data_IF_487259653761
#
_entry.id   IF_487259653761
#
_cell.length_a   1.000
_cell.length_b   1.000
_cell.length_c   1.000
_cell.angle_alpha   90.00
_cell.angle_beta   90.00
_cell.angle_gamma   90.00
#
_symmetry.space_group_name_H-M   'P 1'
#
loop_
_entity.id
_entity.type
_entity.pdbx_description
1 polymer ?
#
# COMPACT_ATOMS: atom_id res chain seq x y z
N UNK A 1 -13.90 -34.15 -15.78
CA UNK A 1 -13.28 -32.96 -15.89
C UNK A 1 -12.57 -32.85 -16.40
N UNK A 2 -12.77 -32.74 -18.26
CA UNK A 2 -11.39 -32.67 -19.28
C UNK A 2 -10.49 -31.58 -19.05
N UNK A 3 -9.25 -31.45 -19.04
CA UNK A 3 -8.12 -30.53 -18.83
C UNK A 3 -8.80 -29.51 -19.93
N UNK A 4 -8.69 -28.47 -19.86
CA UNK A 4 -8.79 -27.08 -20.69
C UNK A 4 -7.46 -27.30 -21.71
N UNK A 5 -7.87 -27.12 -22.95
CA UNK A 5 -7.00 -26.91 -23.98
C UNK A 5 -6.08 -25.72 -23.53
N UNK A 6 -4.53 -26.41 -23.66
CA UNK A 6 -3.77 -24.65 -23.47
C UNK A 6 -3.57 -24.47 -24.72
N UNK A 7 -4.34 -23.19 -24.21
CA UNK A 7 -3.77 -21.62 -25.45
C UNK A 7 -2.57 -22.07 -25.69
N UNK A 8 -2.27 -22.38 -26.96
CA UNK A 8 -0.83 -22.39 -27.80
C UNK A 8 -0.63 -20.39 -27.19
N UNK A 9 0.58 -20.29 -26.67
CA UNK A 9 0.90 -18.96 -26.00
C UNK A 9 1.22 -18.43 -27.83
N UNK A 10 0.89 -17.39 -27.58
CA UNK A 10 1.03 -16.62 -29.16
C UNK A 10 2.72 -16.20 -29.44
N UNK A 11 3.33 -16.70 -30.30
CA UNK A 11 4.44 -16.66 -30.78
C UNK A 11 5.01 -15.60 -30.39
N UNK A 12 6.19 -15.67 -29.46
CA UNK A 12 6.77 -14.31 -28.69
C UNK A 12 7.68 -14.12 -29.80
N UNK A 13 8.14 -14.20 -30.78
CA UNK A 13 8.71 -13.72 -31.38
C UNK A 13 9.17 -12.72 -32.11
N UNK A 14 8.10 -12.31 -32.42
CA UNK A 14 7.91 -10.69 -33.37
C UNK A 14 7.80 -9.70 -32.23
N UNK A 15 6.99 -10.13 -31.23
CA UNK A 15 7.18 -9.05 -30.31
C UNK A 15 8.70 -8.30 -29.91
N UNK A 16 9.15 -9.61 -29.29
CA UNK A 16 10.81 -9.82 -28.97
C UNK A 16 11.49 -8.90 -30.03
N UNK A 17 11.41 -9.03 -31.05
CA UNK A 17 12.20 -8.62 -32.08
C UNK A 17 11.92 -6.55 -32.28
N UNK A 18 10.66 -6.97 -32.25
CA UNK A 18 10.58 -5.33 -32.74
C UNK A 18 10.68 -4.53 -30.83
N UNK A 19 10.65 -4.82 -29.56
CA UNK A 19 11.15 -4.42 -28.93
C UNK A 19 12.64 -4.03 -28.74
N UNK A 20 13.71 -5.11 -29.18
CA UNK A 20 15.01 -4.99 -29.28
C UNK A 20 15.36 -4.15 -30.64
N UNK A 21 14.96 -3.73 -31.24
CA UNK A 21 14.63 -2.36 -32.36
C UNK A 21 14.32 -1.36 -31.88
N UNK A 22 13.66 -1.24 -30.88
CA UNK A 22 13.39 -0.31 -29.89
C UNK A 22 13.98 0.28 -28.94
N UNK A 23 14.43 -0.65 -27.98
CA UNK A 23 15.80 -0.35 -27.52
C UNK A 23 16.94 0.04 -28.39
N UNK A 24 17.64 -0.72 -29.20
CA UNK A 24 18.59 -0.03 -30.36
C UNK A 24 18.23 0.93 -30.67
N UNK A 25 17.14 1.84 -30.82
CA UNK A 25 17.28 3.02 -31.43
C UNK A 25 16.39 3.91 -30.83
N UNK A 26 16.55 4.04 -29.12
CA UNK A 26 16.20 4.83 -28.44
C UNK A 26 17.50 5.73 -28.49
N UNK A 27 17.25 7.02 -27.76
CA UNK A 27 18.17 7.98 -27.47
C UNK A 27 18.43 7.87 -25.54
N UNK A 28 17.22 7.78 -25.31
CA UNK A 28 17.44 7.77 -23.01
C UNK A 28 16.48 6.52 -22.84
N UNK A 29 17.78 5.89 -21.91
CA UNK A 29 16.61 4.69 -21.17
C UNK A 29 16.50 5.44 -19.69
N UNK A 30 15.39 5.15 -18.88
CA UNK A 30 14.67 5.18 -18.28
C UNK A 30 14.83 3.85 -17.51
N UNK A 31 14.75 3.82 -15.93
CA UNK A 31 15.20 3.19 -14.99
C UNK A 31 14.53 3.58 -13.78
N UNK A 32 13.89 2.47 -12.58
CA UNK A 32 13.73 2.85 -11.59
C UNK A 32 14.83 2.05 -10.78
N UNK A 33 15.30 2.43 -9.54
CA UNK A 33 16.15 1.97 -8.61
C UNK A 33 16.18 0.84 -7.37
N UNK A 34 16.34 -0.46 -7.01
CA UNK A 34 15.69 -0.96 -5.89
C UNK A 34 16.79 -0.32 -4.86
N UNK A 35 18.33 -0.05 -4.78
CA UNK A 35 19.09 0.45 -3.36
C UNK A 35 20.14 1.15 -4.09
N UNK A 36 20.06 2.73 -3.47
CA UNK A 36 21.20 3.37 -3.95
C UNK A 36 22.50 3.71 -3.06
N UNK A 37 23.24 3.15 -3.61
CA UNK A 37 24.45 3.35 -2.29
C UNK A 37 25.21 4.55 -1.97
N UNK A 38 24.85 4.86 -0.95
CA UNK A 38 25.68 6.48 -0.62
C UNK A 38 26.83 6.23 -0.95
N UNK A 39 27.64 4.73 -0.41
CA UNK A 39 29.15 5.03 -0.52
C UNK A 39 30.19 5.17 -1.49
N UNK A 40 29.35 4.66 -2.53
CA UNK A 40 29.77 4.11 -3.55
C UNK A 40 29.37 5.11 -4.76
N UNK A 41 28.05 5.36 -5.29
CA UNK A 41 27.32 5.88 -5.78
C UNK A 41 26.35 5.16 -6.55
N UNK A 42 26.91 3.56 -6.05
CA UNK A 42 26.12 1.94 -7.01
C UNK A 42 24.55 2.63 -6.90
N UNK A 43 24.24 2.40 -7.81
CA UNK A 43 22.64 1.93 -8.46
C UNK A 43 22.37 0.69 -8.74
N UNK A 44 21.33 0.06 -7.98
CA UNK A 44 21.42 -2.08 -8.04
C UNK A 44 19.77 -1.67 -8.41
N UNK A 45 19.66 -2.70 -9.43
CA UNK A 45 18.45 -2.74 -10.28
C UNK A 45 18.51 -4.84 -10.61
N UNK A 46 16.96 -5.19 -9.64
CA UNK A 46 17.23 -6.14 -9.32
C UNK A 46 15.97 -6.59 -10.75
N UNK A 47 16.21 -7.58 -11.57
CA UNK A 47 14.89 -7.87 -12.54
C UNK A 47 15.00 -9.22 -13.43
N UNK A 48 14.17 -9.81 -13.99
CA UNK A 48 14.30 -11.18 -14.69
C UNK A 48 13.84 -11.50 -15.93
N UNK A 49 13.40 -10.22 -16.53
CA UNK A 49 13.59 -10.22 -17.92
C UNK A 49 14.44 -9.48 -18.99
N UNK A 50 15.68 -8.61 -17.97
CA UNK A 50 16.65 -8.45 -18.64
C UNK A 50 16.18 -6.92 -19.36
N UNK A 51 15.16 -6.14 -19.31
CA UNK A 51 14.23 -5.35 -20.17
C UNK A 51 14.91 -3.68 -19.03
N UNK A 52 15.28 -3.95 -18.02
CA UNK A 52 15.95 -3.00 -17.05
C UNK A 52 17.60 -2.75 -17.35
N UNK A 53 18.68 -3.86 -17.67
CA UNK A 53 19.18 -4.25 -18.21
C UNK A 53 19.52 -3.28 -19.53
N UNK A 54 18.99 -3.49 -20.34
CA UNK A 54 18.43 -3.40 -21.89
C UNK A 54 18.67 -2.00 -21.60
N UNK A 55 17.75 -1.24 -20.94
CA UNK A 55 17.38 0.40 -20.62
C UNK A 55 18.73 0.90 -20.31
N UNK A 56 19.33 0.38 -19.09
CA UNK A 56 20.17 0.90 -18.52
C UNK A 56 21.77 0.85 -19.37
N UNK A 57 21.84 0.45 -20.50
CA UNK A 57 23.27 -0.47 -21.36
C UNK A 57 23.37 0.34 -22.38
N UNK A 58 21.88 0.09 -23.35
CA UNK A 58 21.85 -0.04 -24.62
C UNK A 58 21.82 1.69 -24.78
N UNK A 59 21.03 2.50 -24.55
CA UNK A 59 20.53 3.98 -24.69
C UNK A 59 21.77 4.86 -24.69
N UNK A 60 22.29 6.07 -25.13
CA UNK A 60 23.43 6.88 -24.97
C UNK A 60 23.62 7.77 -23.44
N UNK A 61 22.06 7.81 -23.81
CA UNK A 61 21.84 8.34 -22.08
C UNK A 61 21.35 7.63 -20.94
N UNK A 62 21.26 7.49 -19.45
CA UNK A 62 20.55 6.99 -18.80
C UNK A 62 19.94 7.73 -17.65
N UNK A 63 18.65 7.53 -17.30
CA UNK A 63 18.09 8.29 -16.22
C UNK A 63 17.70 7.39 -15.34
N UNK A 64 17.93 7.58 -13.84
CA UNK A 64 17.60 7.15 -12.98
C UNK A 64 16.59 7.46 -11.88
N UNK A 65 15.27 7.25 -11.52
CA UNK A 65 14.47 7.57 -10.84
C UNK A 65 13.95 6.67 -9.77
N UNK A 66 14.67 7.29 -8.26
CA UNK A 66 14.00 6.82 -7.48
C UNK A 66 13.43 7.82 -6.28
N UNK A 67 13.16 7.23 -5.45
CA UNK A 67 12.86 7.82 -3.76
C UNK A 67 14.24 7.65 -3.16
N UNK A 68 14.40 9.25 -2.16
CA UNK A 68 15.32 8.78 -1.33
C UNK A 68 15.34 7.87 -0.30
N UNK A 69 13.81 7.29 -0.11
CA UNK A 69 14.07 5.91 0.97
C UNK A 69 14.76 4.91 0.51
N UNK A 70 15.22 4.32 -1.17
CA UNK A 70 16.14 3.77 -1.34
C UNK A 70 17.42 3.89 -1.17
N UNK A 71 17.91 5.22 -0.98
CA UNK A 71 19.53 5.23 -0.53
C UNK A 71 19.67 4.68 0.98
N UNK A 72 20.66 3.47 0.65
CA UNK A 72 21.18 2.61 1.30
C UNK A 72 22.75 3.38 2.13
N UNK A 73 23.65 3.37 2.61
CA UNK A 73 24.75 3.94 3.65
C UNK A 73 25.73 3.18 3.07
N UNK A 74 25.63 2.05 2.85
CA UNK A 74 27.07 1.22 2.76
C UNK A 74 26.56 -0.07 1.74
N UNK A 75 27.71 -0.40 0.87
CA UNK A 75 27.40 -1.23 0.21
C UNK A 75 27.14 -2.63 0.44
N UNK A 76 27.46 -2.74 1.58
CA UNK A 76 27.40 -4.19 2.69
C UNK A 76 25.94 -4.27 3.16
N UNK A 77 25.22 -3.26 2.93
CA UNK A 77 23.51 -3.30 3.20
C UNK A 77 23.12 -3.60 2.05
N UNK A 78 23.26 -3.61 0.94
CA UNK A 78 22.41 -4.63 0.09
C UNK A 78 21.99 -5.67 -0.19
N UNK A 79 23.67 -6.83 0.12
CA UNK A 79 22.75 -7.69 0.17
C UNK A 79 22.10 -8.62 0.84
N UNK A 80 21.92 -8.55 2.38
CA UNK A 80 20.72 -8.65 3.21
C UNK A 80 19.80 -8.41 2.58
N UNK A 81 19.19 -6.54 1.88
CA UNK A 81 17.82 -6.53 1.60
C UNK A 81 17.43 -7.33 0.40
N UNK A 82 18.92 -7.36 -0.48
CA UNK A 82 18.43 -8.40 -2.03
C UNK A 82 17.96 -9.76 -1.34
N UNK A 83 18.32 -10.45 -0.32
CA UNK A 83 18.24 -11.62 0.12
C UNK A 83 16.79 -11.71 0.38
N UNK A 84 16.44 -10.82 0.73
CA UNK A 84 14.66 -10.67 1.35
C UNK A 84 13.70 -10.27 0.07
N UNK A 85 14.30 -9.48 -0.46
CA UNK A 85 13.34 -9.28 -2.19
C UNK A 85 12.77 -10.08 -2.96
N UNK A 86 13.45 -11.17 -3.15
CA UNK A 86 12.86 -11.86 -4.24
C UNK A 86 12.17 -13.06 -3.34
N UNK A 87 12.66 -13.28 -2.42
CA UNK A 87 12.28 -14.73 -1.32
C UNK A 87 10.42 -14.41 -1.03
N UNK A 88 10.68 -12.72 -0.40
CA UNK A 88 9.19 -12.19 0.06
C UNK A 88 8.44 -12.17 -1.21
N UNK A 89 8.86 -11.54 -2.68
CA UNK A 89 7.76 -11.41 -3.47
C UNK A 89 7.23 -12.91 -4.25
N UNK A 90 8.57 -13.47 -4.59
CA UNK A 90 8.09 -14.43 -5.39
C UNK A 90 8.56 -16.41 -4.93
N UNK A 91 9.12 -16.28 -3.53
CA UNK A 91 9.42 -17.32 -3.17
C UNK A 91 10.80 -17.62 -3.92
N UNK A 92 11.50 -16.89 -4.62
CA UNK A 92 12.88 -17.33 -5.03
C UNK A 92 14.08 -16.85 -4.03
N UNK A 93 15.21 -17.71 -4.49
CA UNK A 93 16.68 -17.65 -3.91
C UNK A 93 17.07 -16.25 -4.25
N UNK A 94 17.04 -16.15 -5.80
CA UNK A 94 17.73 -14.92 -6.37
C UNK A 94 16.98 -14.81 -7.39
N UNK A 95 17.30 -13.38 -8.02
CA UNK A 95 16.80 -13.01 -9.37
C UNK A 95 17.85 -13.66 -10.67
N UNK A 96 17.07 -13.38 -11.44
CA UNK A 96 17.86 -13.63 -12.46
C UNK A 96 19.06 -12.83 -13.24
N UNK A 97 18.75 -11.41 -12.92
CA UNK A 97 19.56 -10.20 -13.00
C UNK A 97 19.68 -9.64 -11.91
N UNK A 98 20.76 -9.38 -11.43
CA UNK A 98 21.03 -8.16 -10.52
C UNK A 98 22.43 -6.95 -10.68
N UNK A 99 21.59 -6.05 -11.15
CA UNK A 99 22.68 -5.07 -12.10
C UNK A 99 23.36 -4.01 -11.55
N UNK A 100 24.63 -4.03 -11.22
CA UNK A 100 25.37 -2.46 -10.45
C UNK A 100 25.54 -1.52 -11.12
N UNK A 101 25.33 -0.87 -10.80
CA UNK A 101 25.95 0.52 -12.08
C UNK A 101 26.23 1.77 -11.42
N UNK A 102 27.75 2.03 -11.50
CA UNK A 102 27.89 3.03 -11.04
C UNK A 102 28.75 4.65 -11.18
N UNK A 103 28.15 4.59 -12.71
CA UNK A 103 28.17 5.88 -13.40
C UNK A 103 28.18 5.29 -15.15
N UNK A 104 28.71 6.66 -15.92
CA UNK A 104 28.59 6.00 -17.33
C UNK A 104 29.86 5.76 -17.59
N UNK A 105 29.78 4.93 -19.18
CA UNK A 105 31.06 4.66 -19.70
C UNK A 105 32.33 5.10 -19.46
N UNK A 106 32.98 4.42 -19.20
CA UNK A 106 34.45 4.83 -19.30
C UNK A 106 35.35 4.49 -20.85
N UNK A 107 36.31 5.62 -21.24
CA UNK A 107 37.11 5.37 -22.19
C UNK A 107 37.59 3.92 -22.18
N UNK A 108 36.85 3.56 -23.38
CA UNK A 108 37.60 1.97 -23.41
C UNK A 108 36.82 1.10 -23.13
N UNK A 109 35.18 1.22 -22.34
CA UNK A 109 34.58 0.34 -22.17
C UNK A 109 33.71 0.16 -23.91
N UNK A 110 33.08 -1.35 -23.82
CA UNK A 110 32.16 -0.99 -25.08
C UNK A 110 30.80 -1.14 -25.02
N UNK A 111 30.18 -1.18 -23.66
CA UNK A 111 29.20 -0.61 -23.53
C UNK A 111 28.23 -0.16 -22.13
N UNK A 112 27.67 0.35 -22.47
CA UNK A 112 26.80 1.50 -21.05
C UNK A 112 26.43 2.68 -21.70
N UNK A 113 25.64 3.88 -20.68
CA UNK A 113 25.27 5.31 -21.26
C UNK A 113 26.61 5.96 -21.37
N UNK A 114 26.28 6.95 -22.27
CA UNK A 114 27.60 8.15 -22.43
C UNK A 114 27.12 8.82 -21.17
N UNK A 115 25.89 9.51 -20.62
CA UNK A 115 25.72 10.03 -19.96
C UNK A 115 24.70 9.49 -19.28
N UNK A 116 24.67 9.63 -17.61
CA UNK A 116 24.03 9.51 -16.53
C UNK A 116 23.35 10.42 -15.75
N UNK A 117 21.82 10.31 -15.52
CA UNK A 117 21.73 11.03 -14.60
C UNK A 117 20.41 10.24 -13.28
N UNK A 118 21.27 10.91 -12.15
CA UNK A 118 20.03 10.39 -10.83
C UNK A 118 19.49 11.54 -10.40
N UNK A 119 17.76 11.08 -10.47
CA UNK A 119 16.82 11.99 -10.03
C UNK A 119 16.57 11.50 -8.46
N UNK A 120 16.86 12.07 -7.54
CA UNK A 120 16.16 11.64 -6.23
C UNK A 120 14.94 12.52 -6.28
N UNK A 121 14.03 11.69 -5.52
CA UNK A 121 12.18 12.20 -5.34
C UNK A 121 12.29 12.27 -3.58
N UNK A 122 11.87 13.29 -3.26
CA UNK A 122 11.45 13.58 -1.87
C UNK A 122 10.05 13.30 -2.24
N UNK A 123 8.93 13.99 -2.44
CA UNK A 123 7.50 14.48 -2.42
C UNK A 123 6.92 13.36 -1.23
N UNK A 124 7.29 14.17 -0.04
CA UNK A 124 6.97 13.84 1.51
C UNK A 124 7.02 12.76 1.63
N UNK A 125 8.65 12.48 1.42
CA UNK A 125 9.40 11.00 2.15
C UNK A 125 9.68 11.67 3.23
N UNK A 126 10.38 13.00 3.07
CA UNK A 126 11.18 13.83 4.47
C UNK A 126 9.94 13.97 5.41
N UNK A 127 8.97 14.30 5.12
CA UNK A 127 7.94 14.66 6.29
C UNK A 127 7.76 12.91 6.76
N UNK A 128 7.54 12.37 6.34
CA UNK A 128 7.02 11.01 6.95
C UNK A 128 8.10 10.09 7.79
N UNK A 129 9.79 10.79 7.43
CA UNK A 129 10.77 10.39 8.06
C UNK A 129 10.95 11.20 9.39
N UNK A 130 10.53 12.30 9.28
CA UNK A 130 10.71 13.00 11.21
C UNK A 130 9.97 12.21 11.60
N UNK A 131 9.08 12.15 11.73
CA UNK A 131 7.45 11.49 12.30
C UNK A 131 8.23 9.38 12.52
N UNK A 132 8.10 9.25 14.19
CA UNK A 132 8.63 8.03 14.18
C UNK A 132 7.94 7.22 14.44
N UNK A 133 6.74 6.90 14.48
CA UNK A 133 5.55 5.91 13.74
C UNK A 133 5.63 6.00 12.30
N UNK A 134 5.87 6.99 11.74
CA UNK A 134 5.37 6.88 10.51
C UNK A 134 6.76 6.74 9.32
N UNK A 135 7.86 6.53 10.21
CA UNK A 135 9.22 6.90 9.32
C UNK A 135 9.43 5.34 9.14
N UNK A 136 8.60 4.57 9.64
CA UNK A 136 8.90 3.03 9.05
C UNK A 136 8.21 2.61 7.79
N UNK A 137 6.98 3.47 7.18
CA UNK A 137 6.27 3.13 6.21
C UNK A 137 7.68 3.17 5.24
N UNK A 138 8.55 4.05 5.28
CA UNK A 138 10.45 4.21 4.33
C UNK A 138 10.83 3.19 4.44
N UNK A 139 11.10 2.39 5.03
CA UNK A 139 11.53 0.69 5.24
C UNK A 139 11.06 -0.36 3.93
N UNK A 140 9.96 0.25 3.45
CA UNK A 140 9.27 -0.44 2.11
C UNK A 140 10.59 -0.74 1.30
N UNK A 141 10.89 -2.27 1.04
CA UNK A 141 11.68 -2.92 0.31
C UNK A 141 10.75 -2.91 -1.42
N UNK A 142 10.06 -3.00 -0.98
CA UNK A 142 8.48 -3.02 -2.64
C UNK A 142 8.49 -4.79 -2.83
N UNK A 143 8.87 -5.28 -1.96
CA UNK A 143 8.09 -7.26 -2.50
C UNK A 143 6.93 -7.56 -2.74
N UNK A 144 5.89 -6.71 -1.97
CA UNK A 144 4.66 -6.90 -2.83
C UNK A 144 3.89 -7.65 -1.49
N UNK A 145 4.74 -8.88 -0.54
CA UNK A 145 3.84 -9.57 0.16
C UNK A 145 2.89 -9.53 1.35
N UNK A 146 2.74 -8.14 1.67
CA UNK A 146 1.38 -7.93 2.31
C UNK A 146 0.22 -7.71 1.41
N UNK A 147 0.47 -7.39 -0.06
CA UNK A 147 -0.93 -7.36 -0.97
C UNK A 147 -1.04 -8.74 -1.59
N UNK A 148 -0.39 -9.98 -1.46
CA UNK A 148 -0.82 -11.26 -1.73
C UNK A 148 -1.37 -12.06 -0.01
N UNK A 149 -1.31 -11.63 0.64
CA UNK A 149 -1.88 -11.78 2.59
C UNK A 149 -3.15 -11.33 2.45
N UNK A 150 -3.54 -10.06 2.00
CA UNK A 150 -4.29 -8.65 1.91
C UNK A 150 -5.58 -9.47 1.81
N UNK A 151 -7.17 -9.50 2.55
CA UNK A 151 -7.95 -10.20 2.38
C UNK A 151 -8.89 -9.29 1.27
N UNK A 152 -8.69 -8.10 1.05
CA UNK A 152 -9.11 -7.08 0.59
C UNK A 152 -8.43 -6.60 -0.51
N UNK A 153 -7.04 -6.38 -0.96
CA UNK A 153 -6.57 -6.59 -1.70
C UNK A 153 -6.55 -8.13 -3.19
N UNK A 154 -6.82 -9.03 -2.46
CA UNK A 154 -7.13 -10.31 -3.24
C UNK A 154 -8.84 -10.06 -3.89
N UNK A 155 -9.36 -9.66 -2.70
CA UNK A 155 -10.81 -9.30 -3.95
C UNK A 155 -11.02 -8.30 -4.54
N UNK A 156 -10.60 -7.03 -4.41
CA UNK A 156 -10.92 -6.36 -5.16
C UNK A 156 -9.98 -5.61 -6.46
N UNK A 157 -8.70 -6.09 -6.22
CA UNK A 157 -7.25 -6.04 -7.44
C UNK A 157 -6.74 -4.37 -6.94
N UNK A 158 -5.93 -4.07 -7.43
CA UNK A 158 -4.89 -2.93 -7.49
C UNK A 158 -5.61 -1.84 -7.53
N UNK A 159 -6.22 -1.69 -8.85
CA UNK A 159 -7.29 -0.86 -9.72
C UNK A 159 -8.04 -0.06 -8.84
N UNK A 160 -8.60 -0.69 -7.62
CA UNK A 160 -9.71 -0.41 -7.10
C UNK A 160 -8.82 0.69 -5.78
N UNK A 161 -7.93 0.65 -5.63
CA UNK A 161 -7.63 1.55 -4.54
C UNK A 161 -6.98 3.48 -5.60
N UNK A 162 -7.10 3.11 -6.67
CA UNK A 162 -7.21 4.48 -7.23
C UNK A 162 -5.62 5.54 -6.93
N UNK A 163 -4.76 4.38 -7.06
CA UNK A 163 -3.35 5.07 -6.22
C UNK A 163 -2.09 4.13 -7.14
N UNK A 164 -1.14 4.73 -7.26
CA UNK A 164 0.23 4.01 -7.80
C UNK A 164 0.19 2.77 -6.45
N UNK A 165 0.24 2.92 -5.37
CA UNK A 165 0.43 2.00 -4.69
C UNK A 165 -0.51 1.66 -4.02
N UNK A 166 -1.11 0.06 -4.61
CA UNK A 166 -2.33 -0.39 -3.35
C UNK A 166 -1.86 -0.96 -2.33
N UNK A 167 -2.60 -1.68 -1.91
CA UNK A 167 -3.11 -2.65 -0.87
C UNK A 167 -2.33 -2.01 0.25
N UNK A 168 -2.11 -3.04 1.69
CA UNK A 168 -1.68 -2.15 2.50
C UNK A 168 -0.61 -1.37 2.59
N UNK A 169 0.58 -1.68 1.76
CA UNK A 169 1.52 -0.45 2.11
C UNK A 169 1.13 1.09 1.05
N UNK A 170 0.03 0.73 0.44
CA UNK A 170 -0.36 1.66 -0.64
C UNK A 170 -1.22 2.56 0.58
N UNK A 171 -1.95 1.59 1.55
CA UNK A 171 -3.05 2.55 2.52
C UNK A 171 -2.06 3.53 3.62
N UNK A 172 -0.61 3.46 3.79
CA UNK A 172 0.36 4.05 4.46
C UNK A 172 1.33 5.00 4.03
N UNK A 173 1.46 4.91 2.85
CA UNK A 173 2.27 5.28 2.17
C UNK A 173 1.64 6.45 0.89
N UNK A 174 0.66 6.16 0.44
CA UNK A 174 -0.11 6.91 -0.65
C UNK A 174 -0.29 8.34 0.50
N UNK A 175 -0.70 8.82 1.63
CA UNK A 175 -1.35 9.69 2.22
C UNK A 175 -0.19 10.83 2.07
N UNK A 176 1.23 9.69 2.58
CA UNK A 176 2.69 11.10 2.43
C UNK A 176 2.64 11.12 1.33
N UNK A 177 2.48 10.69 -0.13
CA UNK A 177 2.31 11.38 -1.44
C UNK A 177 1.51 12.19 -2.06
N UNK A 178 0.40 12.05 -1.64
CA UNK A 178 -0.47 12.58 -2.41
C UNK A 178 -1.43 13.63 -1.37
N UNK A 179 -1.42 13.23 -0.17
CA UNK A 179 -1.79 14.29 0.71
C UNK A 179 -3.19 13.07 1.26
N UNK A 180 -3.92 13.41 2.48
CA UNK A 180 -4.70 13.12 3.04
C UNK A 180 -6.24 12.87 2.65
N UNK A 181 -6.30 14.41 2.37
CA UNK A 181 -7.36 14.57 1.74
C UNK A 181 -7.85 13.99 0.55
N UNK A 182 -6.63 13.64 -0.40
CA UNK A 182 -6.78 12.80 -1.70
C UNK A 182 -6.56 11.22 -1.48
N UNK A 183 -6.78 10.66 -0.11
CA UNK A 183 -6.38 9.27 0.11
C UNK A 183 -7.01 9.06 1.98
N UNK A 184 -8.35 9.56 1.96
CA UNK A 184 -9.35 9.50 3.13
C UNK A 184 -9.30 8.52 3.82
N UNK A 185 -9.74 7.60 2.27
CA UNK A 185 -10.64 6.51 2.28
C UNK A 185 -9.98 5.41 1.87
N UNK A 186 -8.71 5.27 1.85
CA UNK A 186 -7.64 4.78 1.89
C UNK A 186 -7.36 3.74 3.03
N UNK A 187 -7.11 4.42 4.25
CA UNK A 187 -7.10 3.55 5.40
C UNK A 187 -8.67 2.91 5.76
N UNK A 188 -9.29 3.04 5.53
CA UNK A 188 -10.47 2.74 5.89
C UNK A 188 -10.83 1.45 4.78
N UNK A 189 -10.35 0.96 4.02
CA UNK A 189 -10.10 -0.45 3.18
C UNK A 189 -10.06 -1.28 3.72
N UNK A 190 -9.26 -1.06 4.82
CA UNK A 190 -8.16 -2.19 5.90
C UNK A 190 -9.32 -3.11 6.48
N UNK A 191 -9.68 -4.29 6.48
CA UNK A 191 -10.14 -5.21 7.68
C UNK A 191 -9.23 -5.38 8.88
N UNK A 192 -8.13 -4.59 8.78
CA UNK A 192 -7.20 -4.62 10.21
C UNK A 192 -6.96 -6.08 10.77
N UNK A 193 -6.92 -7.26 9.84
CA UNK A 193 -6.74 -8.62 10.44
C UNK A 193 -5.09 -8.18 10.83
N UNK A 194 -3.84 -7.91 10.37
CA UNK A 194 -2.28 -7.69 10.76
C UNK A 194 -1.87 -8.97 10.33
N UNK A 195 -2.45 -9.75 8.79
CA UNK A 195 -1.76 -10.30 8.16
C UNK A 195 -0.22 -10.08 7.18
N UNK A 196 -0.60 -8.84 6.89
CA UNK A 196 0.22 -7.59 6.66
C UNK A 196 1.38 -6.90 7.50
N UNK A 197 1.23 -7.21 8.84
CA UNK A 197 2.54 -7.43 9.63
C UNK A 197 3.10 -8.06 9.83
N UNK A 198 2.26 -9.56 10.10
CA UNK A 198 3.22 -10.95 9.94
C UNK A 198 4.05 -11.23 8.70
N UNK A 199 3.71 -10.65 7.50
CA UNK A 199 4.33 -11.05 5.91
C UNK A 199 5.48 -10.28 6.11
N UNK A 200 5.69 -9.14 6.12
CA UNK A 200 6.12 -7.99 6.25
C UNK A 200 7.93 -8.68 6.16
N UNK A 201 8.45 -8.34 5.71
CA UNK A 201 9.86 -9.06 5.81
C UNK A 201 11.15 -8.19 6.47
N UNK A 202 10.43 -6.55 6.55
CA UNK A 202 11.21 -5.55 7.21
C UNK A 202 10.36 -5.62 8.20
N UNK A 203 9.22 -5.98 8.82
CA UNK A 203 8.34 -5.70 10.12
C UNK A 203 7.74 -4.13 9.97
N UNK A 204 7.61 -3.65 8.97
CA UNK A 204 6.73 -2.33 8.89
C UNK A 204 5.06 -2.56 9.71
N UNK A 205 4.77 -1.98 10.67
CA UNK A 205 4.06 -1.90 11.50
C UNK A 205 2.58 -1.45 11.46
N UNK A 206 2.37 -2.27 9.46
CA UNK A 206 1.10 -1.42 8.84
C UNK A 206 -0.35 -1.21 9.61
N UNK A 207 -0.74 -2.21 10.41
CA UNK A 207 -1.89 -2.17 10.89
C UNK A 207 -1.69 -0.96 11.78
N UNK A 208 -0.87 -0.70 12.64
CA UNK A 208 -0.15 0.59 13.16
C UNK A 208 -0.67 1.41 13.34
N UNK A 209 -0.17 1.75 11.74
CA UNK A 209 0.01 3.14 10.66
C UNK A 209 -1.42 3.35 10.33
N UNK A 210 -1.88 2.33 9.70
CA UNK A 210 -3.63 2.45 8.98
C UNK A 210 -3.88 3.12 10.13
N UNK A 211 -4.36 2.45 11.60
CA UNK A 211 -5.17 2.96 12.74
C UNK A 211 -4.48 4.30 12.76
N UNK A 212 -3.89 5.12 12.91
CA UNK A 212 -2.93 6.46 13.00
C UNK A 212 -3.60 6.95 12.05
N UNK A 213 -3.28 7.03 10.59
CA UNK A 213 -4.10 7.42 9.40
C UNK A 213 -5.67 7.80 9.35
N UNK A 214 -6.48 6.57 10.70
CA UNK A 214 -7.51 7.07 10.48
C UNK A 214 -8.13 7.62 11.46
N UNK A 215 -6.90 7.52 12.71
CA UNK A 215 -7.11 9.05 13.73
C UNK A 215 -7.30 10.31 13.06
N UNK A 216 -5.78 10.34 12.17
CA UNK A 216 -5.59 11.52 11.28
C UNK A 216 -6.64 12.21 11.02
N UNK A 217 -7.30 11.25 9.65
CA UNK A 217 -8.32 11.61 8.90
C UNK A 217 -9.38 12.26 9.80
N UNK A 218 -9.63 11.74 10.77
CA UNK A 218 -10.81 12.18 11.80
C UNK A 218 -10.40 13.22 12.62
N UNK A 219 -9.39 14.05 12.69
CA UNK A 219 -9.01 15.53 13.51
C UNK A 219 -9.72 16.68 12.85
N UNK A 220 -10.26 17.02 13.92
CA UNK A 220 -10.49 18.59 13.35
C UNK A 220 -9.09 20.01 13.25
N UNK A 221 -9.26 20.29 11.90
CA UNK A 221 -8.68 21.39 11.66
C UNK A 221 -8.01 22.56 12.60
N UNK A 222 -8.63 22.58 13.72
CA UNK A 222 -7.98 23.04 15.11
C UNK A 222 -7.36 22.34 15.86
N UNK A 223 -7.06 21.15 15.69
CA UNK A 223 -6.33 19.82 16.65
C UNK A 223 -4.77 19.89 16.24
N UNK A 224 -4.30 20.94 16.99
CA UNK A 224 -2.68 21.08 16.62
C UNK A 224 -1.64 20.22 16.60
N UNK A 225 -1.44 19.29 15.68
CA UNK A 225 -0.20 17.84 15.93
C UNK A 225 1.18 18.36 15.42
N UNK A 226 2.17 17.51 15.84
CA UNK A 226 3.74 18.34 15.65
C UNK A 226 4.26 17.69 14.73
N UNK A 227 3.98 16.88 13.94
CA UNK A 227 4.26 16.53 12.56
C UNK A 227 2.66 16.02 11.96
N UNK A 228 1.85 17.35 11.45
CA UNK A 228 0.64 16.71 10.34
C UNK A 228 0.74 15.78 9.25
N UNK A 229 0.17 15.02 8.77
CA UNK A 229 -0.09 14.44 7.77
C UNK A 229 -0.37 15.60 6.43
N UNK A 230 0.26 15.37 5.52
CA UNK A 230 -0.13 16.76 4.10
C UNK A 230 -1.84 16.26 3.96
N UNK A 231 -2.17 17.53 3.20
CA UNK A 231 -4.21 17.76 3.81
C UNK A 231 -4.40 17.77 4.65
N UNK A 232 -5.21 18.54 4.92
CA UNK A 232 -6.32 18.17 5.54
C UNK A 232 -7.31 17.33 5.93
N UNK A 233 -7.54 16.67 7.09
CA UNK A 233 -8.63 15.43 7.25
C UNK A 233 -9.65 15.96 6.63
N UNK A 234 -10.84 15.38 6.44
CA UNK A 234 -11.79 15.80 5.87
C UNK A 234 -13.03 16.54 6.29
N UNK A 235 -13.61 17.42 6.42
CA UNK A 235 -14.87 17.90 6.84
C UNK A 235 -15.56 17.07 7.24
N UNK A 236 -15.94 16.33 8.34
CA UNK A 236 -17.66 15.93 8.40
C UNK A 236 -19.13 16.44 8.10
N UNK A 237 -19.49 15.31 7.30
CA UNK A 237 -21.08 15.86 6.55
C UNK A 237 -21.60 16.34 8.07
N UNK A 238 -22.60 17.42 7.97
CA UNK A 238 -22.98 17.40 8.61
C UNK A 238 -24.33 16.32 9.56
N UNK A 239 -24.90 15.55 8.56
CA UNK A 239 -25.19 14.72 9.03
C UNK A 239 -24.22 12.94 9.23
N UNK A 240 -23.29 12.84 8.98
CA UNK A 240 -22.14 12.50 9.97
C UNK A 240 -21.68 12.29 11.22
N UNK A 241 -21.47 13.38 11.54
CA UNK A 241 -21.42 14.20 12.84
C UNK A 241 -22.84 14.07 13.42
N UNK A 242 -23.69 13.99 12.98
CA UNK A 242 -25.33 13.87 13.48
C UNK A 242 -25.29 12.42 14.21
N UNK A 243 -24.87 11.86 13.31
CA UNK A 243 -24.86 9.93 13.06
C UNK A 243 -23.83 10.22 14.57
N UNK A 244 -22.75 9.96 14.38
CA UNK A 244 -21.56 9.44 15.53
C UNK A 244 -22.19 10.41 16.65
N UNK A 245 -22.52 11.59 17.24
CA UNK A 245 -23.09 11.92 17.98
C UNK A 245 -24.25 10.90 18.52
N UNK A 246 -25.34 10.73 17.82
CA UNK A 246 -26.07 10.31 18.09
C UNK A 246 -25.73 8.56 18.92
N UNK A 247 -24.71 7.92 17.86
CA UNK A 247 -24.05 6.70 18.49
C UNK A 247 -23.49 6.82 19.55
N UNK A 248 -22.94 8.18 20.03
CA UNK A 248 -22.04 7.78 21.18
C UNK A 248 -23.30 8.37 22.58
N UNK A 249 -23.99 9.16 21.87
CA UNK A 249 -24.99 9.51 23.15
C UNK A 249 -25.64 8.19 23.93
N UNK A 250 -26.14 7.25 23.08
CA UNK A 250 -26.35 5.74 22.55
C UNK A 250 -25.62 4.56 23.82
N UNK A 251 -24.12 4.84 23.29
CA UNK A 251 -23.46 3.88 23.95
C UNK A 251 -22.46 4.26 24.72
N UNK A 252 -22.43 5.49 25.01
CA UNK A 252 -21.77 6.16 26.10
C UNK A 252 -22.42 5.98 27.74
N UNK A 253 -23.88 5.66 27.57
CA UNK A 253 -24.69 5.74 29.07
C UNK A 253 -25.70 4.06 29.09
N UNK A 254 -24.80 3.24 30.18
CA UNK A 254 -25.39 2.40 30.08
C UNK A 254 -26.94 1.99 30.18
N UNK A 255 -27.92 3.55 31.26
CA UNK A 255 -29.53 3.36 30.80
C UNK A 255 -29.53 3.49 29.39
N UNK A 256 -28.98 4.32 28.94
CA UNK A 256 -29.42 4.65 27.55
C UNK A 256 -29.24 3.20 26.57
N UNK A 257 -28.27 3.09 26.81
CA UNK A 257 -28.14 1.74 26.29
C UNK A 257 -29.07 0.16 26.52
N UNK A 258 -29.50 0.39 27.57
CA UNK A 258 -30.70 -0.80 27.56
C UNK A 258 -31.60 -0.27 26.96
N UNK A 259 -32.20 1.07 27.23
CA UNK A 259 -33.42 1.61 26.64
C UNK A 259 -33.00 1.24 25.12
N UNK A 260 -32.14 1.74 24.47
CA UNK A 260 -32.19 1.70 23.30
C UNK A 260 -32.77 0.18 22.92
N UNK A 261 -31.66 -0.66 23.57
CA UNK A 261 -31.62 -2.17 23.16
C UNK A 261 -32.91 -2.47 23.31
N UNK A 262 -33.69 -2.45 24.39
CA UNK A 262 -35.15 -2.72 24.64
C UNK A 262 -36.40 -2.00 23.36
N UNK A 263 -35.71 -0.89 23.23
CA UNK A 263 -37.10 -0.81 22.14
C UNK A 263 -36.47 -1.02 20.64
N UNK A 264 -35.41 -1.35 20.79
CA UNK A 264 -34.77 -2.21 19.31
C UNK A 264 -35.34 -3.86 18.92
N UNK A 265 -35.09 -4.33 20.22
CA UNK A 265 -35.81 -5.83 20.12
C UNK A 265 -37.42 -5.40 20.04
N UNK A 266 -37.81 -4.60 20.88
CA UNK A 266 -39.65 -4.59 21.03
C UNK A 266 -39.92 -4.26 19.73
N UNK A 267 -39.42 -3.45 19.09
CA UNK A 267 -39.69 -2.29 17.52
C UNK A 267 -39.32 -3.10 16.85
N UNK A 268 -38.95 -4.36 16.64
CA UNK A 268 -38.02 -5.16 15.33
C UNK A 268 -38.65 -5.06 14.30
N UNK A 269 -40.05 -5.40 14.15
CA UNK A 269 -41.14 -5.60 13.49
C UNK A 269 -41.12 -4.27 12.56
N UNK A 270 -40.94 -2.84 13.04
CA UNK A 270 -40.91 -1.89 12.84
C UNK A 270 -39.39 -1.57 11.51
N UNK A 271 -38.64 -2.27 11.89
CA UNK A 271 -37.38 -1.82 10.91
C UNK A 271 -37.70 -2.10 9.39
N UNK A 272 -37.32 -0.74 8.81
CA UNK A 272 -38.01 -0.52 7.82
C UNK A 272 -36.44 -1.58 6.66
N UNK A 273 -36.81 -2.04 5.74
CA UNK A 273 -36.48 -2.89 4.42
C UNK A 273 -35.54 -2.31 3.81
N UNK A 274 -35.67 -1.00 3.60
CA UNK A 274 -34.91 -0.03 3.14
C UNK A 274 -34.40 0.56 3.78
N UNK A 275 -33.13 0.93 4.37
CA UNK A 275 -32.17 1.17 5.64
C UNK A 275 -31.33 2.68 4.63
N UNK A 276 -30.80 3.64 4.37
CA UNK A 276 -30.13 4.40 3.73
C UNK A 276 -28.50 4.76 3.74
N UNK A 277 -27.88 4.33 3.15
CA UNK A 277 -26.21 4.51 2.93
C UNK A 277 -26.11 2.80 3.07
N UNK A 278 -27.21 1.93 3.55
CA UNK A 278 -26.94 0.53 4.11
C UNK A 278 -27.14 -0.44 3.48
N UNK A 279 -28.38 -0.55 2.65
CA UNK A 279 -28.81 -1.51 1.67
C UNK A 279 -28.72 -1.34 0.70
N UNK A 280 -28.07 -0.64 0.32
CA UNK A 280 -27.63 -0.14 -1.54
C UNK A 280 -27.10 -1.60 -1.79
N UNK A 281 -26.24 -2.03 -0.90
CA UNK A 281 -25.17 -3.48 -0.91
C UNK A 281 -25.27 -4.56 -0.27
N UNK A 282 -26.11 -4.17 0.92
CA UNK A 282 -26.15 -5.69 1.86
C UNK A 282 -27.52 -5.75 1.98
N UNK A 283 -27.75 -6.33 3.36
CA UNK A 283 -28.94 -6.99 3.53
C UNK A 283 -29.62 -6.21 4.70
N UNK A 284 -30.57 -5.84 5.03
CA UNK A 284 -30.96 -4.96 5.71
C UNK A 284 -31.04 -5.48 7.08
N UNK A 285 -30.21 -4.35 8.06
CA UNK A 285 -30.26 -5.09 9.18
C UNK A 285 -31.60 -5.63 10.33
N UNK A 286 -31.74 -6.13 10.69
CA UNK A 286 -32.67 -6.43 11.89
C UNK A 286 -32.34 -6.55 12.90
N UNK A 287 -32.79 -5.97 14.14
CA UNK A 287 -32.47 -6.27 15.63
C UNK A 287 -32.65 -7.80 16.24
N UNK A 288 -32.61 -8.35 16.64
CA UNK A 288 -32.14 -9.91 17.25
C UNK A 288 -33.86 -9.72 17.97
N UNK A 289 -34.36 -10.49 18.71
CA UNK A 289 -35.46 -10.97 19.83
C UNK A 289 -35.21 -10.74 20.83
N UNK A 290 -33.99 -10.68 20.81
CA UNK A 290 -33.68 -10.63 22.18
C UNK A 290 -32.67 -9.58 22.66
N UNK A 291 -32.09 -9.29 23.65
CA UNK A 291 -31.24 -8.14 24.02
C UNK A 291 -29.90 -9.03 24.18
N UNK A 292 -28.84 -8.70 24.27
CA UNK A 292 -27.72 -9.56 24.21
C UNK A 292 -27.58 -9.31 26.23
N UNK A 293 -27.86 -8.92 26.71
CA UNK A 293 -28.45 -9.00 28.34
C UNK A 293 -29.00 -9.93 28.90
N UNK A 294 -30.47 -10.43 28.07
CA UNK A 294 -31.37 -11.20 28.06
C UNK A 294 -30.53 -12.79 27.49
N UNK A 295 -30.29 -12.79 26.24
CA UNK A 295 -29.39 -13.98 26.45
C UNK A 295 -28.25 -13.95 27.21
N UNK A 296 -27.48 -13.70 27.87
CA UNK A 296 -26.38 -13.83 28.95
C UNK A 296 -26.93 -14.22 30.00
N UNK A 297 -28.11 -13.90 30.65
CA UNK A 297 -28.87 -14.08 32.11
C UNK A 297 -29.35 -15.87 31.44
N UNK A 298 -30.05 -15.84 30.09
CA UNK A 298 -30.85 -17.11 29.96
C UNK A 298 -29.22 -18.00 30.10
N UNK A 299 -28.19 -17.93 29.43
CA UNK A 299 -27.02 -18.76 29.45
C UNK A 299 -26.59 -19.36 31.34
N UNK A 300 -26.37 -18.00 31.65
CA UNK A 300 -26.31 -18.72 33.40
C UNK A 300 -27.22 -19.17 33.97
N UNK A 301 -28.25 -19.13 33.53
CA UNK A 301 -29.47 -20.17 34.01
C UNK A 301 -29.31 -21.39 33.78
N UNK A 302 -28.32 -22.11 32.92
CA UNK A 302 -28.78 -23.14 32.35
C UNK A 302 -27.31 -23.93 32.91
#
# INVERSE_FOLDING_TARGET
>A
DAPRPRRADPPTGPPRQALRDVYRTADVGLSGVNFAVAETGTLCLVENEGNGRLSTTVPPVHIAITGIEKVVAKLSDVPPLYSLLPRSAIGQNITTYFNMITGPRRSGELDGPQEMHLVLLDNGRSQAYVEEQMRRTLQCIRCGACMNHCPVYTRIGGAAYGTTYPGPIGEIISPHLLGLDATRDLPTACTMCGACDEVCPVKIPITAQIRRLREEAQRSPDEKVAHPIRGQGASHTLTETLAWRTYNGIFSGKKVYRAFGWAATTFRVLTPGKQLGWTDHRKPMKPAAKTLHDLIKEKQQR
#
